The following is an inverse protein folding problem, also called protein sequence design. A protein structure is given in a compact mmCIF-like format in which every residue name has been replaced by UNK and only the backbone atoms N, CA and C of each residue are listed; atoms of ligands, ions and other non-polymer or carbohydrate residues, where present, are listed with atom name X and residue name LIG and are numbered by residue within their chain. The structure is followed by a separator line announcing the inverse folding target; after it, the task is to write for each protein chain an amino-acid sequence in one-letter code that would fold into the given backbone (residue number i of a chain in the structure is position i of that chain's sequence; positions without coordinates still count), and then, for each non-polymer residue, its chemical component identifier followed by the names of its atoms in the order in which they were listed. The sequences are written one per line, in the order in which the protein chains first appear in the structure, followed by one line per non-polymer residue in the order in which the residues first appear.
data_IF_690683878958
#
_entry.id   IF_690683878958
#
_cell.length_a   1.000
_cell.length_b   1.000
_cell.length_c   1.000
_cell.angle_alpha   90.00
_cell.angle_beta   90.00
_cell.angle_gamma   90.00
#
_symmetry.space_group_name_H-M   'P 1'
#
loop_
_entity.id
_entity.type
_entity.pdbx_description
1 polymer ?
#
# COMPACT_ATOMS: atom_id res chain seq x y z
N UNK A 1 0.38 -20.99 -2.21
CA UNK A 1 1.12 -19.98 -1.45
C UNK A 1 -0.29 -19.20 -0.92
N UNK A 2 0.07 -18.22 -0.70
CA UNK A 2 -1.59 -16.80 -0.31
C UNK A 2 -1.35 -16.29 -1.78
N UNK A 3 -2.53 -16.30 -2.06
CA UNK A 3 -2.93 -15.10 -3.31
C UNK A 3 -2.89 -13.68 -3.04
N UNK A 4 -2.48 -13.12 -2.06
CA UNK A 4 -2.46 -12.21 -1.21
C UNK A 4 -1.72 -11.40 -2.23
N UNK A 5 -1.45 -9.75 -2.09
CA UNK A 5 -0.79 -8.71 -2.96
C UNK A 5 -0.08 -7.73 -1.48
N UNK A 6 1.27 -6.85 -1.76
CA UNK A 6 1.00 -6.13 -1.27
C UNK A 6 1.33 -4.71 -1.77
N UNK A 7 1.06 -3.60 -2.42
CA UNK A 7 0.77 -2.16 -2.85
C UNK A 7 1.33 -1.06 -2.00
N UNK A 8 1.73 -0.48 -3.09
CA UNK A 8 2.14 0.84 -2.64
C UNK A 8 1.89 1.86 -3.72
N UNK A 9 1.43 3.21 -3.72
CA UNK A 9 1.88 3.97 -4.90
C UNK A 9 2.41 5.04 -4.76
N UNK A 10 3.21 5.77 -6.00
CA UNK A 10 3.56 6.87 -6.01
C UNK A 10 2.98 7.96 -6.89
N UNK A 11 2.48 9.46 -6.57
CA UNK A 11 2.07 10.00 -7.44
C UNK A 11 3.34 11.11 -8.32
N UNK A 12 2.59 11.88 -9.41
CA UNK A 12 3.17 12.62 -10.35
C UNK A 12 3.55 14.17 -9.82
N UNK A 13 2.27 14.35 -8.70
CA UNK A 13 2.22 15.80 -8.07
C UNK A 13 1.72 15.81 -7.29
N UNK A 14 1.58 16.81 -6.57
CA UNK A 14 0.99 16.78 -4.54
C UNK A 14 -0.34 17.69 -4.69
N UNK A 15 -0.97 17.70 -3.65
CA UNK A 15 -2.08 18.08 -3.13
C UNK A 15 -2.19 19.46 -3.28
N UNK A 16 -0.93 20.64 -2.89
CA UNK A 16 -0.91 21.68 -3.10
C UNK A 16 -0.96 21.81 -4.54
N UNK A 17 0.25 21.43 -4.71
CA UNK A 17 0.14 21.72 -6.53
C UNK A 17 -1.15 21.61 -7.64
N UNK A 18 -2.28 20.94 -7.14
CA UNK A 18 -3.94 20.66 -7.63
C UNK A 18 -4.56 21.52 -6.98
N UNK A 19 -3.76 22.26 -5.74
CA UNK A 19 -4.54 23.28 -5.60
C UNK A 19 -6.13 22.43 -4.37
N UNK A 20 -5.67 22.01 -3.97
CA UNK A 20 -6.37 20.96 -2.30
C UNK A 20 -6.23 19.52 -1.95
N UNK A 21 -6.73 19.60 -0.99
CA UNK A 21 -6.90 17.86 -0.65
C UNK A 21 -8.24 17.17 -1.13
N UNK A 22 -7.78 17.11 -2.74
CA UNK A 22 -8.45 16.48 -4.30
C UNK A 22 -7.66 15.16 -4.79
N UNK A 23 -8.44 13.67 -4.67
CA UNK A 23 -7.24 12.84 -4.70
C UNK A 23 -7.68 12.81 -6.29
N UNK A 24 -8.53 13.38 -6.95
CA UNK A 24 -9.30 13.50 -8.42
C UNK A 24 -8.14 13.99 -9.41
N UNK A 25 -7.56 14.86 -8.91
CA UNK A 25 -6.07 15.46 -9.52
C UNK A 25 -4.78 14.82 -9.62
N UNK A 26 -4.43 14.10 -8.87
CA UNK A 26 -3.28 13.22 -8.66
C UNK A 26 -3.25 12.32 -10.02
N UNK A 27 -1.81 12.15 -10.02
CA UNK A 27 -1.77 11.42 -11.24
C UNK A 27 -0.78 10.21 -10.51
N UNK A 28 -0.89 8.74 -11.22
CA UNK A 28 0.40 7.81 -10.88
C UNK A 28 1.37 8.00 -11.72
N UNK A 29 2.55 8.09 -10.28
CA UNK A 29 4.00 8.02 -11.24
C UNK A 29 4.38 6.32 -11.74
N UNK A 30 4.21 5.96 -10.29
CA UNK A 30 5.10 4.30 -10.05
C UNK A 30 3.94 3.51 -9.13
N UNK A 31 3.23 2.26 -9.73
CA UNK A 31 2.98 1.42 -8.17
C UNK A 31 3.67 0.52 -8.13
N UNK A 32 4.31 0.16 -7.16
CA UNK A 32 5.38 -0.86 -6.02
C UNK A 32 3.89 -2.23 -5.57
N UNK A 33 4.73 -3.26 -5.98
CA UNK A 33 3.67 -4.46 -5.77
C UNK A 33 4.86 -5.52 -5.27
N UNK A 34 4.15 -6.24 -4.29
CA UNK A 34 4.71 -7.57 -4.09
C UNK A 34 4.17 -8.69 -3.94
N UNK A 35 3.82 -9.59 -4.76
CA UNK A 35 2.78 -10.66 -5.14
C UNK A 35 3.66 -12.03 -4.64
N UNK A 36 2.86 -12.58 -3.45
CA UNK A 36 2.94 -13.76 -2.54
C UNK A 36 2.86 -14.89 -3.28
N UNK A 37 2.16 -15.12 -4.67
CA UNK A 37 1.84 -16.11 -5.65
C UNK A 37 3.17 -16.58 -6.17
N UNK A 38 4.06 -15.56 -6.45
CA UNK A 38 5.47 -15.71 -7.64
C UNK A 38 6.93 -14.84 -6.40
N UNK A 39 6.40 -14.61 -5.46
CA UNK A 39 7.49 -13.81 -4.58
C UNK A 39 8.54 -13.36 -5.07
N UNK A 40 7.58 -12.15 -5.97
CA UNK A 40 8.44 -10.75 -6.43
C UNK A 40 7.99 -9.39 -6.25
N UNK A 41 9.00 -8.78 -6.29
CA UNK A 41 8.30 -7.24 -6.19
C UNK A 41 8.96 -6.62 -7.52
N UNK A 42 7.28 -5.70 -8.13
CA UNK A 42 7.32 -5.39 -9.43
C UNK A 42 7.27 -3.62 -9.25
N UNK A 43 7.66 -3.31 -9.85
CA UNK A 43 7.03 -1.91 -9.95
C UNK A 43 7.00 -1.72 -11.38
N UNK A 44 5.46 -0.99 -11.26
CA UNK A 44 4.84 -0.34 -12.71
C UNK A 44 4.92 1.11 -12.87
N UNK A 45 4.74 1.46 -14.05
CA UNK A 45 4.45 2.91 -14.56
C UNK A 45 3.00 3.26 -15.10
N UNK A 46 2.34 4.44 -14.71
CA UNK A 46 1.43 4.36 -15.75
C UNK A 46 0.80 3.87 -16.72
N UNK A 47 1.73 4.07 -17.82
CA UNK A 47 1.50 3.13 -18.91
C UNK A 47 1.48 1.66 -18.89
N UNK A 48 1.37 0.99 -17.89
CA UNK A 48 1.35 -0.58 -17.55
C UNK A 48 0.60 -0.96 -16.47
N UNK A 49 -0.09 0.20 -15.77
CA UNK A 49 -1.24 -0.39 -15.11
C UNK A 49 -2.03 -1.26 -15.91
N UNK A 50 -2.65 -1.26 -17.11
CA UNK A 50 -3.54 -2.23 -17.14
C UNK A 50 -2.64 -3.84 -17.24
N UNK A 51 -1.55 -4.21 -17.49
CA UNK A 51 -0.73 -5.36 -17.06
C UNK A 51 -1.06 -5.29 -15.93
N UNK A 52 -0.66 -4.36 -14.55
CA UNK A 52 -1.12 -4.81 -13.12
C UNK A 52 -2.84 -5.34 -12.78
N UNK A 53 -3.43 -4.73 -13.07
CA UNK A 53 -5.13 -4.48 -13.08
C UNK A 53 -5.25 -6.19 -13.36
N UNK A 54 -4.77 -6.79 -14.26
CA UNK A 54 -5.47 -8.70 -14.84
C UNK A 54 -4.55 -9.11 -13.88
N UNK A 55 -3.31 -8.68 -13.40
CA UNK A 55 -2.18 -9.58 -11.67
C UNK A 55 -3.93 -9.27 -10.57
N UNK A 56 -3.96 -7.97 -10.39
CA UNK A 56 -4.42 -7.64 -9.13
C UNK A 56 -6.45 -8.32 -8.93
N UNK A 57 -6.87 -8.01 -9.86
CA UNK A 57 -8.42 -8.74 -10.18
C UNK A 57 -8.46 -10.70 -10.13
N UNK A 58 -6.98 -11.20 -10.09
CA UNK A 58 -7.05 -12.58 -9.55
C UNK A 58 -6.45 -12.43 -8.23
N UNK A 59 -6.00 -11.49 -7.86
CA UNK A 59 -5.29 -11.82 -6.02
C UNK A 59 -6.80 -11.92 -5.61
N UNK A 60 -6.21 -12.34 -4.03
CA UNK A 60 -7.54 -12.37 -3.20
C UNK A 60 -7.98 -11.78 -2.13
N UNK A 61 -6.30 -11.21 -1.92
CA UNK A 61 -6.37 -9.59 -0.95
C UNK A 61 -5.52 -8.49 -1.00
N UNK A 62 -5.86 -7.48 -1.14
CA UNK A 62 -4.97 -6.28 -1.47
C UNK A 62 -4.61 -5.99 0.08
N UNK A 63 -3.00 -5.33 0.63
CA UNK A 63 -2.42 -5.51 1.87
C UNK A 63 -1.87 -3.83 1.22
N UNK A 64 -2.31 -3.01 2.35
CA UNK A 64 -1.56 -1.72 2.24
C UNK A 64 -1.46 -0.84 3.48
N UNK A 65 -1.00 0.26 3.64
CA UNK A 65 -0.93 1.39 4.65
C UNK A 65 -1.47 2.38 4.05
N UNK A 66 -2.82 2.80 4.48
CA UNK A 66 -3.87 3.73 4.34
C UNK A 66 -3.62 4.03 2.65
N UNK A 67 -4.44 2.73 1.66
CA UNK A 67 -4.39 2.44 0.99
C UNK A 67 -5.72 2.70 0.30
N UNK A 68 -6.76 2.33 1.38
CA UNK A 68 -8.37 2.76 1.08
C UNK A 68 -8.13 4.33 0.99
N UNK A 69 -7.62 5.42 1.97
CA UNK A 69 -7.86 6.34 2.15
C UNK A 69 -6.87 7.11 1.28
N UNK A 70 -6.31 6.77 0.74
CA UNK A 70 -5.24 7.39 -0.58
C UNK A 70 -5.44 7.04 -1.81
N UNK A 71 -4.39 5.98 -1.94
CA UNK A 71 -4.57 4.85 -2.72
C UNK A 71 -5.42 4.51 -4.09
N UNK A 72 -6.34 3.56 -2.93
CA UNK A 72 -7.18 3.40 -3.84
C UNK A 72 -8.56 4.51 -4.78
N UNK A 73 -8.87 5.71 -4.18
CA UNK A 73 -8.98 6.94 -4.84
C UNK A 73 -8.46 7.03 -5.77
N UNK A 74 -6.71 7.09 -5.80
CA UNK A 74 -5.95 7.69 -6.95
C UNK A 74 -6.02 6.64 -8.27
N UNK A 75 -5.93 5.23 -8.19
CA UNK A 75 -6.17 4.55 -8.96
C UNK A 75 -7.63 4.19 -9.46
N UNK A 76 -8.67 4.19 -8.38
CA UNK A 76 -9.89 4.09 -9.39
C UNK A 76 -9.68 5.33 -10.58
N UNK A 77 -8.72 6.54 -11.05
CA UNK A 77 -9.07 7.31 -12.55
C UNK A 77 -8.74 6.17 -13.03
N UNK A 78 -7.75 5.06 -12.69
CA UNK A 78 -7.41 4.31 -14.11
C UNK A 78 -7.79 3.26 -14.38
N UNK A 79 -8.58 2.83 -13.38
CA UNK A 79 -9.40 1.47 -13.27
C UNK A 79 -10.58 1.77 -13.95
N UNK A 80 -11.54 0.67 -14.68
CA UNK A 80 -12.46 1.03 -15.13
C UNK A 80 -14.07 -0.08 -13.67
N UNK A 81 -13.24 -0.70 -13.05
CA UNK A 81 -14.14 -1.00 -11.87
C UNK A 81 -13.92 -0.28 -10.51
N UNK A 82 -13.93 -0.43 -9.52
CA UNK A 82 -14.13 -0.07 -8.27
C UNK A 82 -13.17 -0.31 -6.77
N UNK A 83 -11.94 -0.06 -6.88
CA UNK A 83 -10.74 -0.11 -5.71
C UNK A 83 -11.61 -0.72 -4.49
N UNK A 84 -12.31 -0.09 -4.42
CA UNK A 84 -13.06 0.06 -2.78
C UNK A 84 -13.51 -1.50 -2.44
N UNK A 85 -13.62 -2.22 -3.97
CA UNK A 85 -15.29 -3.44 -3.74
C UNK A 85 -13.93 -4.47 -3.32
N UNK A 86 -12.38 -4.50 -3.87
CA UNK A 86 -11.18 -5.31 -3.70
C UNK A 86 -11.51 -5.84 -2.02
N UNK A 87 -11.12 -6.79 -1.73
CA UNK A 87 -10.72 -7.70 -0.53
C UNK A 87 -9.21 -6.97 0.21
N UNK A 88 -9.37 -6.44 1.38
CA UNK A 88 -8.83 -5.40 1.36
C UNK A 88 -7.86 -5.17 3.45
N UNK A 89 -7.00 -5.30 3.65
CA UNK A 89 -6.56 -5.51 4.81
C UNK A 89 -5.70 -3.52 4.60
N UNK A 90 -5.97 -2.83 5.24
CA UNK A 90 -5.64 -1.49 5.39
C UNK A 90 -4.77 -1.43 7.04
N UNK A 91 -3.93 -1.46 6.81
CA UNK A 91 -2.91 -1.93 8.55
C UNK A 91 -3.08 -0.97 9.27
N UNK A 92 -3.26 1.25 8.17
CA UNK A 92 -3.55 2.18 9.22
C UNK A 92 -5.16 2.26 9.83
N UNK A 93 -6.15 1.21 9.19
CA UNK A 93 -7.48 1.66 9.50
C UNK A 93 -7.31 0.45 10.75
N UNK A 94 -6.39 -0.92 10.47
CA UNK A 94 -6.37 -1.45 11.61
C UNK A 94 -6.09 -0.82 12.97
N UNK A 95 -5.00 0.00 12.75
CA UNK A 95 -4.07 0.71 14.21
C UNK A 95 -5.43 1.79 14.24
N UNK A 96 -5.70 2.26 13.66
CA UNK A 96 -7.16 3.41 14.22
C UNK A 96 -7.98 3.14 14.65
N UNK A 97 -8.70 1.99 14.23
CA UNK A 97 -9.39 1.56 15.10
C UNK A 97 -8.78 0.87 16.81
N UNK A 98 -7.79 0.50 16.96
CA UNK A 98 -7.20 -0.01 18.19
C UNK A 98 -7.07 1.14 18.71
N UNK A 99 -6.09 2.14 18.39
CA UNK A 99 -5.67 3.46 19.14
C UNK A 99 -6.48 5.06 18.74
N UNK A 100 -7.39 4.60 18.47
CA UNK A 100 -8.30 5.94 17.97
C UNK A 100 -7.52 7.26 17.36
N UNK A 101 -6.15 7.20 17.07
CA UNK A 101 -5.15 8.05 16.25
C UNK A 101 -4.83 7.25 15.04
N UNK A 102 -3.83 8.15 14.16
CA UNK A 102 -3.42 7.72 12.78
C UNK A 102 -1.84 7.79 13.20
N UNK A 103 -0.92 6.85 12.97
CA UNK A 103 0.14 6.63 13.02
C UNK A 103 0.66 6.70 11.83
N UNK A 104 2.34 7.10 11.44
CA UNK A 104 3.12 7.27 9.94
C UNK A 104 3.52 5.46 10.05
N UNK A 105 3.80 5.03 9.07
CA UNK A 105 4.22 3.60 8.77
C UNK A 105 5.66 3.84 8.99
N UNK A 106 6.60 4.73 9.14
CA UNK A 106 7.79 4.73 9.15
C UNK A 106 8.03 4.52 10.94
N UNK A 107 7.45 4.99 11.76
CA UNK A 107 6.73 5.23 13.01
C UNK A 107 6.64 3.66 13.45
N UNK A 108 6.24 3.22 13.04
CA UNK A 108 5.00 1.80 13.59
C UNK A 108 6.38 0.83 12.89
N UNK A 109 6.78 1.47 11.49
CA UNK A 109 8.36 0.32 11.14
C UNK A 109 9.39 0.06 12.16
N UNK A 110 10.12 1.16 12.44
CA UNK A 110 11.04 1.46 13.40
C UNK A 110 10.90 0.82 14.45
N UNK A 111 9.42 0.91 15.36
CA UNK A 111 8.70 0.45 16.42
C UNK A 111 9.00 -1.03 16.76
N UNK A 112 8.17 -1.73 15.47
CA UNK A 112 7.65 -3.10 15.16
C UNK A 112 8.79 -3.98 14.39
N UNK A 113 9.39 -3.64 13.47
CA UNK A 113 10.72 -4.31 12.54
C UNK A 113 11.91 -3.90 13.34
N UNK A 114 12.38 -2.97 13.45
CA UNK A 114 13.66 -2.20 14.10
C UNK A 114 14.13 -1.32 12.41
N UNK A 115 13.59 -1.26 12.06
CA UNK A 115 13.72 -0.32 10.57
C UNK A 115 12.19 0.23 10.38
N UNK A 116 12.99 1.22 9.22
CA UNK A 116 11.82 2.26 8.89
C UNK A 116 12.18 2.93 7.25
N UNK A 117 11.34 3.76 6.61
CA UNK A 117 11.81 4.03 5.18
C UNK A 117 13.20 4.95 5.54
N UNK A 118 14.13 4.71 4.82
CA UNK A 118 15.39 5.76 4.55
C UNK A 118 14.68 6.89 3.55
N UNK A 119 13.48 7.13 3.06
CA UNK A 119 13.20 8.56 2.07
C UNK A 119 11.77 9.33 2.71
N UNK A 120 11.51 10.71 2.10
CA UNK A 120 10.48 11.14 2.39
C UNK A 120 9.56 11.09 1.06
N UNK A 121 8.12 10.79 0.84
CA UNK A 121 7.59 10.83 -0.27
C UNK A 121 7.40 12.09 -1.12
N UNK A 122 8.01 13.53 -0.26
CA UNK A 122 7.91 14.53 -1.06
C UNK A 122 9.15 14.33 -2.40
N UNK A 123 10.26 13.76 -1.92
CA UNK A 123 11.33 13.23 -2.76
C UNK A 123 11.26 12.72 -4.74
N UNK A 124 9.66 11.66 -4.45
CA UNK A 124 9.31 11.51 -5.25
C UNK A 124 8.68 12.19 -6.60
N UNK A 125 8.00 13.18 -6.15
CA UNK A 125 7.28 14.21 -7.19
C UNK A 125 8.59 15.01 -7.79
N UNK A 126 9.77 15.30 -7.16
CA UNK A 126 11.29 16.11 -7.15
C UNK A 126 11.53 15.42 -8.68
N UNK A 127 11.60 13.69 -8.25
CA UNK A 127 12.44 12.44 -9.19
C UNK A 127 11.47 12.71 -10.15
N UNK A 128 10.32 12.59 -10.47
CA UNK A 128 9.41 12.66 -11.31
C UNK A 128 9.37 13.61 -12.63
N UNK A 129 9.19 15.38 -11.74
CA UNK A 129 9.97 16.14 -12.54
C UNK A 129 11.78 15.98 -12.87
N UNK A 130 12.18 15.43 -12.76
CA UNK A 130 13.68 15.06 -12.80
C UNK A 130 13.85 14.34 -14.20
N UNK A 131 12.74 13.48 -14.03
CA UNK A 131 12.65 12.01 -15.41
C UNK A 131 13.56 10.71 -14.50
N UNK A 132 13.95 11.19 -12.95
CA UNK A 132 14.79 10.03 -12.49
C UNK A 132 13.62 8.62 -12.07
N UNK A 133 12.84 8.30 -13.16
CA UNK A 133 11.45 6.96 -12.71
C UNK A 133 12.42 6.14 -11.96
N UNK A 134 13.65 5.76 -12.28
CA UNK A 134 14.13 4.67 -11.63
C UNK A 134 14.53 4.58 -10.24
N UNK A 135 14.57 5.84 -9.90
CA UNK A 135 14.58 6.23 -8.01
C UNK A 135 13.10 6.19 -7.13
N UNK A 136 12.46 6.69 -8.21
CA UNK A 136 11.04 6.31 -7.73
C UNK A 136 10.20 4.86 -7.76
N UNK A 137 10.69 4.27 -8.55
CA UNK A 137 10.51 2.64 -8.81
C UNK A 137 11.24 2.07 -7.32
N UNK A 138 12.95 2.22 -6.68
CA UNK A 138 13.20 1.98 -5.90
C UNK A 138 12.91 1.92 -4.90
N UNK A 139 12.58 3.34 -4.43
CA UNK A 139 11.50 3.77 -3.20
C UNK A 139 10.42 3.32 -2.79
N UNK A 140 9.26 3.48 -4.20
CA UNK A 140 7.44 2.76 -3.96
C UNK A 140 8.45 1.04 -3.60
N UNK A 141 9.36 0.49 -3.96
CA UNK A 141 9.21 -1.15 -3.90
C UNK A 141 9.81 -1.45 -2.35
N UNK A 142 10.67 -0.11 -1.93
CA UNK A 142 10.77 0.05 -0.36
C UNK A 142 9.76 0.13 0.53
N UNK A 143 9.08 0.52 0.44
CA UNK A 143 7.66 1.12 0.91
C UNK A 143 6.81 -0.28 0.79
N UNK A 144 6.77 -1.05 -0.29
CA UNK A 144 6.52 -2.30 -0.34
C UNK A 144 7.06 -3.55 0.44
N UNK A 145 8.18 -3.32 0.78
CA UNK A 145 8.87 -4.11 1.24
C UNK A 145 8.39 -4.13 2.62
N UNK A 146 8.65 -2.63 3.57
CA UNK A 146 8.67 -2.22 4.91
C UNK A 146 7.42 -2.70 4.71
N UNK A 147 6.44 -1.85 4.48
CA UNK A 147 4.32 -2.85 4.26
C UNK A 147 5.05 -3.87 4.45
N UNK A 148 5.20 -4.73 3.91
CA UNK A 148 4.97 -6.17 3.40
C UNK A 148 5.87 -7.03 5.22
N UNK A 149 6.50 -6.12 6.07
CA UNK A 149 7.80 -6.80 6.86
C UNK A 149 6.50 -6.63 8.39
N UNK A 150 5.71 -5.31 8.04
CA UNK A 150 4.88 -4.99 9.07
C UNK A 150 3.62 -6.14 8.94
N UNK A 151 3.29 -6.36 7.82
CA UNK A 151 2.14 -7.06 7.37
C UNK A 151 2.20 -8.65 7.78
N UNK A 152 3.77 -9.06 7.93
CA UNK A 152 4.07 -10.46 7.98
C UNK A 152 4.19 -10.27 9.92
N UNK A 153 4.62 -9.54 10.41
CA UNK A 153 5.27 -9.28 11.90
C UNK A 153 3.93 -9.37 12.66
N UNK A 154 2.95 -8.80 12.37
CA UNK A 154 1.26 -8.09 12.66
C UNK A 154 0.93 -9.82 12.81
N UNK A 155 0.92 -10.22 11.13
CA UNK A 155 0.17 -11.78 11.12
C UNK A 155 1.20 -12.63 12.25
N UNK A 156 2.18 -12.30 12.14
CA UNK A 156 2.79 -13.92 12.96
C UNK A 156 2.97 -13.63 14.91
N UNK A 157 3.00 -12.37 15.00
CA UNK A 157 2.85 -12.13 16.51
C UNK A 157 1.38 -11.21 17.14
N UNK A 158 0.57 -11.24 16.20
CA UNK A 158 -0.79 -10.65 16.79
C UNK A 158 -0.72 -9.43 17.53
N UNK A 159 0.49 -8.49 16.81
CA UNK A 159 0.85 -7.20 17.42
C UNK A 159 1.73 -6.14 16.75
N UNK A 160 1.38 -5.05 16.91
CA UNK A 160 2.47 -4.24 16.08
C UNK A 160 3.24 -3.18 17.42
N UNK A 161 3.60 -2.34 17.04
CA UNK A 161 4.63 -2.00 17.72
C UNK A 161 4.24 0.30 17.60
N UNK A 162 4.42 1.01 18.51
CA UNK A 162 5.00 2.30 18.15
C UNK A 162 5.22 3.37 18.93
N UNK A 163 6.21 3.96 19.29
CA UNK A 163 6.59 4.96 20.16
C UNK A 163 5.79 6.41 20.70
N UNK A 164 5.36 6.27 21.94
CA UNK A 164 4.62 7.18 22.44
C UNK A 164 5.27 8.40 22.20
N UNK A 165 4.53 9.44 22.62
CA UNK A 165 4.97 11.13 23.04
C UNK A 165 6.63 11.28 23.83
N UNK A 166 6.53 10.29 24.44
CA UNK A 166 8.07 10.34 25.80
C UNK A 166 8.89 9.08 25.25
N UNK A 167 8.97 8.50 23.69
CA UNK A 167 9.80 7.94 23.07
C UNK A 167 9.43 6.49 24.06
N UNK A 168 8.46 5.94 24.92
CA UNK A 168 8.08 4.48 25.26
C UNK A 168 7.63 3.85 24.00
N UNK A 169 8.25 2.37 23.91
CA UNK A 169 7.50 1.89 22.91
C UNK A 169 6.38 1.02 23.58
N UNK A 170 5.32 1.31 23.28
CA UNK A 170 3.88 0.52 23.40
C UNK A 170 3.98 -0.12 22.00
N UNK A 171 2.82 -1.57 22.72
CA UNK A 171 2.51 -2.84 21.73
C UNK A 171 1.01 -1.84 21.46
N UNK A 172 0.67 -2.48 20.01
CA UNK A 172 -0.62 -2.02 19.04
C UNK A 172 -1.50 -3.83 19.24
N UNK A 173 -2.07 -4.26 20.14
CA UNK A 173 -2.54 -5.50 19.30
C UNK A 173 -3.56 -5.59 18.25
N UNK A 174 -2.77 -6.47 17.15
CA UNK A 174 -3.96 -6.34 16.04
C UNK A 174 -4.51 -7.78 15.71
N UNK A 175 -5.33 -7.82 14.96
CA UNK A 175 -5.72 -9.27 14.41
C UNK A 175 -5.92 -9.14 13.23
N UNK A 176 -5.06 -9.36 12.50
CA UNK A 176 -4.67 -9.57 10.80
C UNK A 176 -5.47 -11.08 10.33
N UNK A 177 -7.04 -10.98 10.12
CA UNK A 177 -7.37 -12.28 9.59
C UNK A 177 -6.99 -12.70 8.64
N UNK A 178 -6.40 -13.98 8.71
CA UNK A 178 -5.81 -14.71 7.23
C UNK A 178 -7.56 -15.37 6.87
N UNK A 179 -6.96 -14.69 4.91
CA UNK A 179 -7.94 -14.57 4.14
C UNK A 179 -8.23 -16.14 4.03
N UNK A 180 -9.65 -16.35 4.40
CA UNK A 180 -10.63 -17.66 3.81
C UNK A 180 -10.43 -17.84 2.39
N UNK A 181 -9.55 -18.87 1.79
CA UNK A 181 -9.71 -19.08 0.25
C UNK A 181 -11.07 -19.25 -0.57
N UNK A 182 -11.88 -17.86 -0.41
CA UNK A 182 -12.99 -17.89 -1.12
C UNK A 182 -12.69 -18.11 -2.41
N UNK A 183 -13.78 -19.24 -3.14
CA UNK A 183 -13.72 -19.74 -4.51
C UNK A 183 -13.40 -18.33 -5.26
N UNK A 184 -13.05 -18.71 -6.69
CA UNK A 184 -12.54 -17.79 -7.68
C UNK A 184 -14.19 -17.31 -8.39
N UNK A 185 -14.61 -15.91 -7.93
CA UNK A 185 -15.42 -15.03 -8.62
C UNK A 185 -15.03 -15.15 -9.91
N UNK A 186 -15.94 -15.92 -11.05
CA UNK A 186 -15.83 -15.91 -12.37
C UNK A 186 -16.31 -14.48 -12.91
N UNK A 187 -15.95 -13.12 -13.64
CA UNK A 187 -16.27 -12.30 -13.77
C UNK A 187 -16.51 -12.56 -15.03
N UNK A 188 -16.98 -13.58 -15.44
CA UNK A 188 -17.16 -14.00 -17.72
C UNK A 188 -18.92 -13.78 -17.43
N UNK A 189 -19.12 -12.15 -18.00
CA UNK A 189 -20.47 -12.82 -18.45
C UNK A 189 -20.70 -13.36 -19.85
N UNK A 190 -22.23 -14.01 -19.36
CA UNK A 190 -22.55 -15.05 -20.91
C UNK A 190 -22.90 -14.01 -22.33
N UNK A 191 -22.06 -14.35 -23.11
CA UNK A 191 -22.09 -13.99 -24.34
C UNK A 191 -23.55 -14.54 -24.83
#
# INVERSE_FOLDING_TARGET
MSNEVVLDIETQNTFEEVGGYDHDKLRISVVGVYFYETDEFVAYEEKELPLLWQRLERSGRIIGYNIKGFDFPVMNHYYAGDFLKFPCLDILEVIHQVLGFRLKLDDVAAATIGYGKSGHGLQAVEWWKQGEVEKIKNYCLDDVRVTKAVYEYGLKYEALAYKDRFGERKAIPVHFEPMVQTQSINFTMPF
#
